data_IF_913564792378
#
_entry.id   IF_913564792378
#
_cell.length_a   1.000
_cell.length_b   1.000
_cell.length_c   1.000
_cell.angle_alpha   90.00
_cell.angle_beta   90.00
_cell.angle_gamma   90.00
#
_symmetry.space_group_name_H-M   'P 1'
#
loop_
_entity.id
_entity.type
_entity.pdbx_description
1 polymer ?
#
# COMPACT_ATOMS: atom_id res chain seq x y z
N UNK A 1 20.60 -10.56 9.11
CA UNK A 1 20.06 -9.14 9.96
C UNK A 1 21.12 -8.27 9.35
N UNK A 2 20.91 -8.31 8.48
CA UNK A 2 22.15 -6.89 7.74
C UNK A 2 20.84 -6.22 6.83
N UNK A 3 19.88 -6.42 6.40
CA UNK A 3 19.29 -5.46 5.92
C UNK A 3 18.71 -3.99 6.64
N UNK A 4 18.05 -4.24 7.82
CA UNK A 4 17.30 -3.59 8.98
C UNK A 4 18.64 -2.13 8.85
N UNK A 5 20.02 -2.07 9.36
CA UNK A 5 20.77 -1.43 9.20
C UNK A 5 20.57 -0.47 8.04
N UNK A 6 19.90 -0.68 6.75
CA UNK A 6 20.16 0.08 5.51
C UNK A 6 19.04 1.27 5.51
N UNK A 7 17.74 0.37 5.77
CA UNK A 7 16.80 1.14 5.51
C UNK A 7 16.13 2.00 6.92
N UNK A 8 17.13 2.13 8.24
CA UNK A 8 17.24 3.04 9.25
C UNK A 8 16.44 4.43 8.62
N UNK A 9 17.00 4.79 8.03
CA UNK A 9 16.93 6.57 7.49
C UNK A 9 15.23 6.41 7.18
N UNK A 10 14.89 5.96 6.00
CA UNK A 10 13.48 6.00 5.77
C UNK A 10 12.61 4.91 6.66
N UNK A 11 12.68 3.95 7.65
CA UNK A 11 12.30 3.61 8.91
C UNK A 11 11.88 4.67 9.99
N UNK A 12 12.76 5.68 9.91
CA UNK A 12 12.64 6.82 10.87
C UNK A 12 11.68 8.29 10.60
N UNK A 13 11.29 7.48 9.33
CA UNK A 13 10.73 8.68 8.15
C UNK A 13 9.10 8.46 8.59
N UNK A 14 8.88 7.21 8.95
CA UNK A 14 7.82 6.96 9.67
C UNK A 14 6.91 6.99 10.70
N UNK A 15 8.04 7.56 11.75
CA UNK A 15 7.75 8.03 13.06
C UNK A 15 7.10 9.64 12.79
N UNK A 16 7.78 9.94 11.98
CA UNK A 16 6.67 11.56 11.47
C UNK A 16 5.29 11.38 11.10
N UNK A 17 5.23 10.51 10.79
CA UNK A 17 3.29 10.10 9.89
C UNK A 17 2.61 9.94 11.54
N UNK A 18 1.60 10.87 11.61
CA UNK A 18 0.95 10.43 12.98
C UNK A 18 0.26 8.85 13.14
N UNK A 19 0.45 8.54 14.09
CA UNK A 19 0.00 7.40 14.16
C UNK A 19 -1.51 6.47 13.90
N UNK A 20 -2.56 7.34 14.15
CA UNK A 20 -3.96 7.19 13.53
C UNK A 20 -3.80 6.86 11.60
N UNK A 21 -2.62 7.59 10.66
CA UNK A 21 -2.51 7.04 9.69
C UNK A 21 -1.60 6.27 9.29
N UNK A 22 -0.84 5.19 10.56
CA UNK A 22 -0.03 4.08 9.99
C UNK A 22 -0.23 2.34 10.01
N UNK A 23 -1.59 2.64 10.53
CA UNK A 23 -2.62 1.29 10.60
C UNK A 23 -2.20 0.51 9.15
N UNK A 24 -2.98 1.17 8.25
CA UNK A 24 -2.84 0.51 6.99
C UNK A 24 -1.11 0.35 6.54
N UNK A 25 -0.40 1.24 7.11
CA UNK A 25 0.68 1.37 6.51
C UNK A 25 2.14 0.22 7.51
N UNK A 26 1.69 -0.28 8.81
CA UNK A 26 2.79 -0.92 9.42
C UNK A 26 2.02 -2.07 9.47
N UNK A 27 0.70 -2.76 8.79
CA UNK A 27 0.15 -3.98 8.79
C UNK A 27 1.13 -5.25 7.68
N UNK A 28 1.66 -5.74 8.47
CA UNK A 28 2.34 -6.98 7.78
C UNK A 28 1.24 -7.98 7.03
N UNK A 29 -0.02 -8.28 7.87
CA UNK A 29 -1.13 -9.16 7.35
C UNK A 29 -1.32 -9.07 5.90
N UNK A 30 -0.94 -9.22 4.79
CA UNK A 30 -1.70 -9.03 3.34
C UNK A 30 -2.91 -9.45 3.39
N UNK A 31 -3.72 -9.84 4.04
CA UNK A 31 -4.97 -10.36 4.58
C UNK A 31 -6.01 -8.85 4.86
N UNK A 32 -5.44 -8.33 5.94
CA UNK A 32 -5.54 -7.11 6.37
C UNK A 32 -6.12 -5.64 6.26
N UNK A 33 -4.47 -5.90 4.94
CA UNK A 33 -4.04 -4.44 4.52
C UNK A 33 -4.76 -4.21 3.40
N UNK A 34 -5.42 -2.46 3.84
CA UNK A 34 -6.07 -2.04 2.58
C UNK A 34 -5.43 -1.77 1.39
N UNK A 35 -4.19 -2.20 1.40
CA UNK A 35 -3.62 -2.65 0.09
C UNK A 35 -3.93 -3.90 -0.39
N UNK A 36 -3.88 -4.99 0.23
CA UNK A 36 -4.42 -6.14 -0.48
C UNK A 36 -4.94 -6.41 -1.75
N UNK A 37 -6.06 -5.82 -1.50
CA UNK A 37 -6.88 -5.96 -2.82
C UNK A 37 -6.56 -4.78 -3.76
N UNK A 38 -5.83 -4.37 -3.93
CA UNK A 38 -5.38 -2.85 -4.87
C UNK A 38 -3.84 -3.94 -5.25
N UNK A 39 -2.93 -4.87 -4.77
CA UNK A 39 -2.48 -5.43 -5.09
C UNK A 39 -2.66 -6.69 -5.87
N UNK A 40 -3.59 -7.56 -5.39
CA UNK A 40 -4.26 -8.61 -6.17
C UNK A 40 -4.70 -8.15 -7.36
N UNK A 41 -5.39 -7.25 -7.48
CA UNK A 41 -6.09 -6.91 -8.69
C UNK A 41 -5.10 -5.96 -9.81
N UNK A 42 -4.35 -4.91 -8.91
CA UNK A 42 -2.84 -5.49 -9.84
C UNK A 42 -2.21 -6.25 -10.83
N UNK A 43 -1.85 -7.05 -10.06
CA UNK A 43 -1.39 -8.23 -10.77
C UNK A 43 -1.92 -8.89 -11.73
N UNK A 44 -3.28 -9.27 -11.57
CA UNK A 44 -4.39 -10.24 -12.10
C UNK A 44 -4.48 -8.71 -13.73
N UNK A 45 -4.52 -7.29 -13.34
CA UNK A 45 -4.72 -6.60 -14.51
C UNK A 45 -3.38 -5.74 -15.43
N UNK A 46 -2.15 -6.44 -14.96
CA UNK A 46 -1.60 -6.42 -15.69
C UNK A 46 -1.10 -6.12 -16.77
N UNK A 47 -0.93 -4.48 -17.74
CA UNK A 47 -0.41 -4.94 -19.37
C UNK A 47 -2.00 -4.82 -19.47
N UNK A 48 -3.11 -4.88 -19.49
CA UNK A 48 -4.10 -5.12 -20.19
C UNK A 48 -5.13 -3.62 -19.90
N UNK A 49 -4.80 -2.27 -19.23
CA UNK A 49 -4.85 -1.04 -18.93
C UNK A 49 -4.15 -0.05 -19.03
N UNK A 50 -4.83 0.71 -20.24
CA UNK A 50 -3.93 2.29 -20.21
C UNK A 50 -3.22 2.59 -18.98
N UNK A 51 -2.64 3.68 -18.73
CA UNK A 51 -2.02 3.90 -17.73
C UNK A 51 -2.51 4.88 -16.84
N UNK A 52 -3.54 5.86 -17.39
CA UNK A 52 -4.62 6.75 -17.15
C UNK A 52 -6.02 5.85 -16.39
N UNK A 53 -6.33 4.83 -17.12
CA UNK A 53 -7.12 3.35 -16.24
C UNK A 53 -6.91 2.73 -15.32
N UNK A 54 -5.46 2.67 -14.96
CA UNK A 54 -4.74 2.10 -14.11
C UNK A 54 -4.68 2.81 -12.72
N UNK A 55 -4.15 4.16 -13.13
CA UNK A 55 -4.54 5.02 -12.20
C UNK A 55 -5.41 5.30 -11.49
N UNK A 56 -6.88 5.49 -11.92
CA UNK A 56 -7.90 5.40 -11.66
C UNK A 56 -8.25 4.47 -10.85
N UNK A 57 -8.17 3.27 -11.96
CA UNK A 57 -8.41 1.52 -11.00
C UNK A 57 -8.24 1.95 -9.37
N UNK A 58 -6.65 1.79 -9.21
CA UNK A 58 -6.09 1.87 -7.44
C UNK A 58 -6.66 3.40 -7.11
N UNK A 59 -6.98 3.83 -7.32
CA UNK A 59 -7.88 4.91 -6.64
C UNK A 59 -9.12 5.10 -5.87
N UNK A 60 -9.63 4.67 -6.83
CA UNK A 60 -11.25 3.80 -6.60
C UNK A 60 -11.07 2.84 -5.57
N UNK A 61 -9.86 1.95 -5.45
CA UNK A 61 -10.09 0.27 -4.87
C UNK A 61 -9.02 1.09 -3.57
N UNK A 62 -8.30 2.16 -3.44
CA UNK A 62 -8.48 2.32 -2.61
C UNK A 62 -9.13 3.10 -1.78
N UNK A 63 -9.81 3.93 -2.18
CA UNK A 63 -11.58 4.56 -1.31
C UNK A 63 -12.41 3.47 -0.91
N UNK A 64 -12.51 2.35 -2.11
CA UNK A 64 -13.49 1.43 -1.08
C UNK A 64 -12.75 0.34 -0.32
N UNK A 65 -11.43 0.14 -0.15
CA UNK A 65 -11.13 -0.44 1.10
C UNK A 65 -10.81 0.43 2.01
N UNK A 66 -10.83 1.53 2.56
CA UNK A 66 -10.58 2.78 3.04
C UNK A 66 -11.95 2.84 3.51
N UNK A 67 -13.28 2.85 3.12
CA UNK A 67 -14.21 2.52 3.74
C UNK A 67 -14.86 1.00 3.83
N UNK A 68 -14.22 0.52 4.81
CA UNK A 68 -14.57 -1.17 4.63
C UNK A 68 -14.14 -1.04 5.97
#
# INVERSE_FOLDING_TARGET
MTCLGKDRKPLLALDDVPADHCDPLLTNDPIESVFATVRHRSIRRKGALAQKTAKLMVFELVQAAAKS
#
